data_IF_735835796203
#
_entry.id   IF_735835796203
#
_cell.length_a   1.000
_cell.length_b   1.000
_cell.length_c   1.000
_cell.angle_alpha   90.00
_cell.angle_beta   90.00
_cell.angle_gamma   90.00
#
_symmetry.space_group_name_H-M   'P 1'
#
loop_
_entity.id
_entity.type
_entity.pdbx_description
1 polymer ?
#
# COMPACT_ATOMS: atom_id res chain seq x y z
N UNK A 1 -14.42 -72.86 22.25
CA UNK A 1 -13.90 -72.20 21.26
C UNK A 1 -13.83 -70.25 21.41
N UNK A 2 -12.82 -70.01 21.64
CA UNK A 2 -12.73 -68.24 22.41
C UNK A 2 -12.44 -67.42 20.66
N UNK A 3 -13.93 -67.13 20.32
CA UNK A 3 -13.56 -66.14 19.55
C UNK A 3 -12.76 -64.65 20.12
N UNK A 4 -11.77 -64.20 18.97
CA UNK A 4 -11.05 -62.91 19.64
C UNK A 4 -11.72 -62.21 18.88
N UNK A 5 -12.09 -61.13 19.10
CA UNK A 5 -12.54 -59.82 18.39
C UNK A 5 -11.19 -58.83 18.72
N UNK A 6 -10.85 -58.61 17.41
CA UNK A 6 -9.57 -58.12 17.26
C UNK A 6 -10.27 -56.54 17.15
N UNK A 7 -10.30 -55.67 17.67
CA UNK A 7 -10.38 -54.41 17.91
C UNK A 7 -9.59 -53.31 16.98
N UNK A 8 -9.97 -53.21 15.92
CA UNK A 8 -8.58 -52.19 15.10
C UNK A 8 -9.09 -50.80 15.27
N UNK A 9 -8.80 -50.52 16.51
CA UNK A 9 -8.68 -49.02 17.06
C UNK A 9 -7.81 -47.89 15.70
N UNK A 10 -8.85 -47.30 14.67
CA UNK A 10 -8.43 -46.82 13.58
C UNK A 10 -8.18 -45.57 14.12
N UNK A 11 -6.51 -45.18 14.48
CA UNK A 11 -6.32 -44.03 15.22
C UNK A 11 -6.00 -42.97 13.85
N UNK A 12 -7.34 -42.13 13.59
CA UNK A 12 -7.04 -41.16 12.86
C UNK A 12 -5.94 -40.30 13.64
N UNK A 13 -4.97 -40.02 12.88
CA UNK A 13 -3.76 -38.76 12.76
C UNK A 13 -4.15 -38.08 12.31
N UNK A 14 -5.26 -37.14 12.80
CA UNK A 14 -5.26 -35.98 12.57
C UNK A 14 -4.35 -35.31 12.08
N UNK A 15 -3.01 -35.26 11.08
CA UNK A 15 -2.63 -34.21 10.77
C UNK A 15 -2.57 -33.06 10.59
N UNK A 16 -2.65 -31.69 12.04
CA UNK A 16 -2.65 -30.96 11.63
C UNK A 16 -1.58 -30.43 10.65
N UNK A 17 -2.02 -30.28 9.22
CA UNK A 17 -1.13 -29.64 8.24
C UNK A 17 -0.36 -28.26 9.13
N UNK A 18 0.93 -28.10 9.21
CA UNK A 18 1.31 -27.10 9.50
C UNK A 18 1.00 -25.71 8.49
N UNK A 19 -0.08 -25.02 8.79
CA UNK A 19 -0.28 -23.60 8.03
C UNK A 19 0.71 -22.81 8.04
N UNK A 20 1.59 -22.28 7.37
CA UNK A 20 2.40 -21.87 7.61
C UNK A 20 1.68 -20.10 7.19
N UNK A 21 2.57 -19.40 8.40
CA UNK A 21 2.37 -17.79 9.06
C UNK A 21 2.41 -17.18 7.54
N UNK A 22 1.18 -15.96 6.97
CA UNK A 22 1.22 -15.13 6.19
C UNK A 22 2.53 -14.13 6.71
N UNK A 23 3.38 -14.47 5.99
CA UNK A 23 4.43 -12.67 5.75
C UNK A 23 3.94 -11.44 5.50
N UNK A 24 3.44 -10.52 6.20
CA UNK A 24 3.51 -9.49 5.56
C UNK A 24 4.35 -8.26 5.90
N UNK A 25 5.01 -7.77 4.94
CA UNK A 25 6.03 -6.98 4.39
C UNK A 25 5.81 -5.60 4.76
N UNK A 26 6.07 -4.50 5.72
CA UNK A 26 6.15 -3.05 5.96
C UNK A 26 6.66 -2.66 5.67
N UNK A 27 6.83 -1.56 4.64
CA UNK A 27 7.83 -0.84 3.80
C UNK A 27 7.80 0.52 3.93
N UNK A 28 8.03 1.16 5.33
CA UNK A 28 7.90 2.64 5.47
C UNK A 28 9.40 3.05 6.13
N UNK A 29 9.89 4.05 6.38
CA UNK A 29 10.93 4.83 7.00
C UNK A 29 10.58 5.31 7.69
N UNK A 30 11.76 4.52 8.49
CA UNK A 30 11.78 4.57 10.35
C UNK A 30 12.90 6.04 10.36
N UNK A 31 13.56 6.28 9.66
CA UNK A 31 14.57 7.26 9.74
C UNK A 31 14.76 8.05 8.48
N UNK A 32 15.46 9.25 8.70
CA UNK A 32 14.73 10.36 7.35
C UNK A 32 14.18 10.94 7.55
N UNK A 33 13.77 11.78 6.05
CA UNK A 33 12.97 13.27 6.54
C UNK A 33 11.16 12.46 6.26
N UNK A 34 10.67 11.29 6.26
CA UNK A 34 9.83 11.22 6.35
C UNK A 34 9.25 9.92 6.95
N UNK A 35 10.11 9.66 8.18
CA UNK A 35 10.10 8.80 9.19
C UNK A 35 8.83 9.67 10.50
N UNK A 36 8.41 10.59 10.27
CA UNK A 36 8.06 11.56 11.24
C UNK A 36 6.16 11.50 10.80
N UNK A 37 5.92 11.15 9.33
CA UNK A 37 4.60 10.62 8.79
C UNK A 37 4.55 9.20 8.98
N UNK A 38 5.97 8.33 8.41
CA UNK A 38 5.60 6.62 8.00
C UNK A 38 5.69 6.28 9.12
N UNK A 39 6.40 6.64 10.26
CA UNK A 39 6.23 5.41 11.47
C UNK A 39 4.90 5.46 11.96
N UNK A 40 3.91 6.54 12.00
CA UNK A 40 2.57 5.86 12.23
C UNK A 40 1.89 5.45 11.46
N UNK A 41 2.16 5.14 10.05
CA UNK A 41 1.83 4.47 9.07
C UNK A 41 2.39 2.71 9.95
N UNK A 42 3.57 2.41 9.96
CA UNK A 42 3.89 0.84 10.29
C UNK A 42 3.40 1.04 11.59
N UNK A 43 3.04 1.69 12.69
CA UNK A 43 2.72 1.38 14.09
C UNK A 43 1.10 1.05 13.95
N UNK A 44 0.16 1.66 12.89
CA UNK A 44 -0.92 1.33 12.67
C UNK A 44 -1.27 0.32 12.51
N UNK A 45 0.14 -0.62 11.02
CA UNK A 45 -0.05 -1.66 10.44
C UNK A 45 0.32 -2.97 11.54
N UNK A 46 0.96 -2.41 12.32
CA UNK A 46 1.35 -3.23 13.31
C UNK A 46 0.49 -4.23 14.17
N UNK A 47 -0.67 -2.66 14.72
CA UNK A 47 -1.63 -2.79 15.38
C UNK A 47 -2.93 -3.17 15.00
N UNK A 48 -2.83 -2.99 14.02
CA UNK A 48 -4.07 -3.67 13.05
C UNK A 48 -3.37 -5.69 12.70
N UNK A 49 -2.72 -5.85 12.62
CA UNK A 49 -2.36 -7.28 12.36
C UNK A 49 -2.23 -7.81 13.78
N UNK A 50 -1.76 -7.45 14.74
CA UNK A 50 -1.84 -8.11 16.13
C UNK A 50 -3.60 -8.08 16.67
N UNK A 51 -4.40 -7.09 16.45
CA UNK A 51 -5.74 -6.79 16.43
C UNK A 51 -6.46 -8.21 15.45
N UNK A 52 -6.01 -8.44 14.48
CA UNK A 52 -6.38 -9.48 13.51
C UNK A 52 -5.94 -11.21 14.01
N UNK A 53 -4.76 -10.96 14.68
CA UNK A 53 -4.01 -11.99 15.54
C UNK A 53 -4.38 -12.92 16.70
N UNK A 54 -5.24 -11.71 17.44
CA UNK A 54 -5.85 -12.07 18.91
C UNK A 54 -7.44 -12.88 18.18
N UNK A 55 -7.93 -11.87 17.09
CA UNK A 55 -9.18 -12.74 16.20
C UNK A 55 -9.05 -14.27 15.53
N UNK A 56 -7.89 -14.57 15.60
CA UNK A 56 -7.31 -15.91 15.38
C UNK A 56 -6.70 -15.77 13.62
N UNK A 57 -6.44 -14.44 13.64
CA UNK A 57 -5.44 -14.73 12.50
C UNK A 57 -6.66 -14.30 11.10
N UNK A 58 -6.16 -14.81 9.70
CA UNK A 58 -6.44 -14.78 8.92
C UNK A 58 -6.32 -16.27 8.24
N UNK A 59 -7.60 -17.14 7.71
CA UNK A 59 -8.06 -18.25 7.33
C UNK A 59 -7.52 -19.44 8.19
N UNK A 60 -7.52 -19.17 9.56
CA UNK A 60 -6.46 -19.55 10.99
C UNK A 60 -4.61 -19.75 10.30
N UNK A 61 -4.03 -18.72 10.01
CA UNK A 61 -2.90 -18.26 9.85
C UNK A 61 -2.62 -16.95 10.69
N UNK A 62 -1.58 -16.68 11.55
CA UNK A 62 -0.53 -15.58 12.34
C UNK A 62 -0.34 -15.24 10.66
N UNK A 63 -0.79 -13.73 10.27
CA UNK A 63 0.20 -13.04 10.37
C UNK A 63 1.37 -12.22 10.91
N UNK A 64 2.13 -12.47 10.30
CA UNK A 64 3.72 -12.06 10.55
C UNK A 64 4.80 -11.03 10.10
N UNK A 65 4.70 -9.82 10.85
CA UNK A 65 5.14 -8.65 10.03
C UNK A 65 6.53 -8.63 9.92
N UNK A 66 6.23 -7.86 8.71
CA UNK A 66 8.39 -8.01 8.29
C UNK A 66 8.44 -6.37 8.37
N UNK A 67 9.35 -5.95 8.97
CA UNK A 67 9.55 -4.31 8.84
C UNK A 67 11.11 -4.21 8.64
N UNK A 68 10.81 -3.54 7.32
CA UNK A 68 12.26 -2.42 6.98
C UNK A 68 11.80 -1.27 6.89
N UNK A 69 13.79 -0.39 6.95
CA UNK A 69 13.32 0.60 6.90
C UNK A 69 14.37 1.38 5.48
N UNK A 70 13.80 1.91 4.86
CA UNK A 70 14.58 2.74 3.65
C UNK A 70 14.85 3.75 3.36
N UNK A 71 15.26 4.57 5.01
CA UNK A 71 15.67 5.39 5.62
C UNK A 71 15.56 7.07 4.63
N UNK A 72 14.49 7.01 3.60
CA UNK A 72 13.39 8.35 3.32
C UNK A 72 14.44 8.02 2.08
N UNK A 73 15.21 7.14 1.49
CA UNK A 73 15.79 6.95 0.17
C UNK A 73 15.56 6.27 -0.72
N UNK A 74 14.74 6.93 -1.73
CA UNK A 74 14.12 6.21 -2.87
C UNK A 74 14.36 4.76 -3.82
N UNK A 75 15.58 4.78 -4.21
CA UNK A 75 16.80 3.57 -4.59
C UNK A 75 16.33 2.28 -3.53
N UNK A 76 16.39 3.25 -1.99
CA UNK A 76 16.67 2.07 -0.85
C UNK A 76 15.47 1.22 -0.87
N UNK A 77 14.32 2.09 -1.01
CA UNK A 77 12.69 1.70 -1.02
C UNK A 77 12.57 0.57 -2.39
N UNK A 78 13.34 0.42 -3.26
CA UNK A 78 12.99 -0.69 -3.87
C UNK A 78 14.34 -2.07 -3.66
N UNK A 79 15.22 -1.69 -3.02
CA UNK A 79 16.26 -2.54 -2.47
C UNK A 79 15.71 -3.35 -1.45
N UNK A 80 14.88 -2.56 -0.52
CA UNK A 80 14.09 -2.87 0.69
C UNK A 80 12.95 -3.39 -0.11
N UNK A 81 12.09 -3.62 -0.73
CA UNK A 81 11.22 -4.41 -1.60
C UNK A 81 11.37 -5.54 -1.91
N UNK A 82 12.81 -5.21 -2.79
CA UNK A 82 13.43 -7.00 -3.43
C UNK A 82 13.89 -7.58 -2.26
N UNK A 83 14.41 -7.29 -1.19
CA UNK A 83 14.87 -7.95 -0.12
C UNK A 83 13.59 -8.59 0.38
N UNK A 84 12.43 -7.68 0.80
CA UNK A 84 10.96 -8.22 1.39
C UNK A 84 10.63 -9.59 0.76
N UNK A 85 10.69 -9.51 -0.91
CA UNK A 85 10.19 -10.62 -1.99
C UNK A 85 11.07 -11.75 -1.67
N UNK A 86 12.24 -11.31 -2.02
CA UNK A 86 13.52 -12.38 -2.15
C UNK A 86 14.00 -13.20 -1.10
N UNK A 87 14.27 -12.25 0.22
CA UNK A 87 14.87 -13.09 0.96
C UNK A 87 13.93 -13.28 1.93
N UNK A 88 13.34 -12.48 2.52
CA UNK A 88 11.72 -12.49 3.45
C UNK A 88 10.28 -13.74 3.06
N UNK A 89 10.86 -13.79 1.70
CA UNK A 89 9.90 -14.37 1.06
C UNK A 89 8.08 -13.59 1.56
N UNK A 90 8.06 -12.83 1.66
CA UNK A 90 6.36 -11.73 2.18
C UNK A 90 5.46 -11.81 1.03
N UNK A 91 4.12 -12.55 1.53
CA UNK A 91 3.07 -13.06 0.94
C UNK A 91 2.39 -11.66 0.03
N UNK A 92 2.54 -10.67 1.20
CA UNK A 92 2.25 -8.92 0.52
C UNK A 92 2.86 -8.10 1.05
N UNK A 93 2.79 -6.95 0.61
CA UNK A 93 3.63 -5.71 1.13
C UNK A 93 2.79 -4.65 1.52
N UNK A 94 2.76 -4.07 2.28
CA UNK A 94 1.87 -2.73 2.42
C UNK A 94 3.07 -1.67 2.70
N UNK A 95 2.70 -0.49 2.16
CA UNK A 95 4.15 0.04 2.10
C UNK A 95 3.47 1.91 1.20
N UNK A 96 5.06 2.61 1.27
CA UNK A 96 5.56 3.89 0.74
C UNK A 96 4.51 4.40 1.44
N UNK A 97 4.71 6.03 1.08
CA UNK A 97 3.85 7.38 1.06
C UNK A 97 4.26 8.28 0.25
N UNK A 98 5.29 8.27 -0.47
CA UNK A 98 5.70 9.28 -1.11
C UNK A 98 5.35 8.79 -2.22
N UNK A 99 5.02 9.45 -3.45
CA UNK A 99 4.68 8.96 -4.82
C UNK A 99 6.09 8.58 -5.81
N UNK A 100 7.34 9.19 -5.09
CA UNK A 100 8.21 9.04 -6.05
C UNK A 100 8.93 7.38 -5.53
N UNK A 101 8.48 6.98 -4.25
CA UNK A 101 8.91 5.61 -3.48
C UNK A 101 8.11 4.86 -4.01
N UNK A 102 7.01 5.03 -3.96
CA UNK A 102 6.10 3.88 -4.89
C UNK A 102 6.79 3.79 -6.45
N UNK A 103 6.83 4.74 -6.96
CA UNK A 103 7.41 4.75 -8.41
C UNK A 103 9.12 3.98 -8.40
N UNK A 104 9.55 4.08 -7.40
CA UNK A 104 10.66 3.27 -7.45
C UNK A 104 10.50 1.99 -7.38
N UNK A 105 9.55 1.64 -6.76
CA UNK A 105 9.13 0.18 -5.51
C UNK A 105 8.17 -1.20 -7.16
N UNK A 106 7.43 0.18 -7.69
CA UNK A 106 6.66 -0.26 -8.77
C UNK A 106 7.44 -1.47 -9.96
N UNK A 107 8.46 -1.17 -10.39
CA UNK A 107 9.12 -1.97 -11.15
C UNK A 107 10.13 -3.46 -10.53
N UNK A 108 10.17 -3.39 -9.16
CA UNK A 108 10.57 -4.39 -8.43
C UNK A 108 9.43 -5.31 -8.50
N UNK A 109 7.97 -4.85 -7.98
CA UNK A 109 7.08 -5.81 -7.60
C UNK A 109 6.25 -6.32 -9.00
N UNK A 110 6.59 -5.30 -10.29
CA UNK A 110 6.05 -6.46 -11.25
C UNK A 110 6.76 -6.95 -11.81
N UNK A 111 8.38 -7.23 -11.75
CA UNK A 111 9.12 -8.05 -12.15
C UNK A 111 9.08 -9.16 -11.19
N UNK A 112 9.20 -9.84 -9.61
CA UNK A 112 9.22 -10.51 -9.33
C UNK A 112 7.57 -10.90 -8.81
N UNK A 113 6.39 -10.14 -9.77
CA UNK A 113 4.89 -10.48 -9.69
C UNK A 113 4.53 -10.06 -8.06
N UNK A 114 5.17 -9.43 -7.38
CA UNK A 114 4.91 -9.26 -5.77
C UNK A 114 3.38 -8.71 -5.49
N UNK A 115 3.11 -8.58 -4.46
CA UNK A 115 2.13 -7.58 -4.25
C UNK A 115 2.30 -6.35 -3.06
N UNK A 116 1.47 -5.59 -3.88
CA UNK A 116 1.62 -4.09 -2.93
C UNK A 116 0.55 -3.64 -2.66
N UNK A 117 0.09 -3.38 -1.25
CA UNK A 117 -0.69 -2.00 -0.94
C UNK A 117 -0.10 -0.61 -0.79
N UNK A 118 -0.28 0.20 -1.46
CA UNK A 118 0.25 1.43 -1.57
C UNK A 118 -1.36 2.59 -0.81
N UNK A 119 -1.29 2.66 0.43
CA UNK A 119 -2.17 3.09 1.64
C UNK A 119 -2.61 4.84 1.04
N UNK A 120 -1.65 5.37 0.65
CA UNK A 120 -2.08 6.76 0.65
C UNK A 120 -2.56 7.32 -0.81
N UNK A 121 -3.04 8.60 -0.98
CA UNK A 121 -3.52 9.42 -2.04
C UNK A 121 -2.42 9.66 -3.14
N UNK A 122 -2.63 9.87 -4.40
CA UNK A 122 -1.70 9.64 -5.13
C UNK A 122 -2.36 10.62 -6.52
N UNK A 123 -1.56 10.93 -7.41
CA UNK A 123 -1.81 11.42 -8.71
C UNK A 123 -2.39 10.79 -9.81
N UNK A 124 -2.90 9.49 -9.24
CA UNK A 124 -3.73 8.86 -10.43
C UNK A 124 -2.73 8.51 -11.86
N UNK A 125 -3.27 8.05 -12.62
CA UNK A 125 -2.33 8.18 -14.15
C UNK A 125 -1.36 7.04 -14.14
N UNK A 126 -1.63 5.97 -13.45
CA UNK A 126 -0.54 4.32 -13.11
C UNK A 126 -1.99 3.72 -12.60
N UNK A 127 -1.46 2.74 -13.20
CA UNK A 127 -2.32 1.22 -13.03
C UNK A 127 -1.32 -0.05 -13.11
N UNK A 128 -0.99 -0.90 -11.77
CA UNK A 128 -0.59 -2.11 -12.25
C UNK A 128 -1.48 -3.22 -11.75
N UNK A 129 -1.20 -4.42 -12.06
CA UNK A 129 -1.62 -5.75 -11.46
C UNK A 129 -1.09 -6.05 -10.48
N UNK A 130 0.16 -5.31 -9.75
CA UNK A 130 0.16 -5.83 -8.64
C UNK A 130 0.57 -4.53 -7.70
N UNK A 131 -0.11 -3.36 -7.92
CA UNK A 131 -0.28 -2.76 -6.94
C UNK A 131 -2.00 -2.67 -6.97
N UNK A 132 -2.48 -2.40 -5.13
CA UNK A 132 -3.65 -1.86 -5.32
C UNK A 132 -3.48 -0.70 -4.50
N UNK A 133 -4.10 0.52 -5.07
CA UNK A 133 -3.99 1.86 -4.63
C UNK A 133 -5.66 1.93 -3.72
N UNK A 134 -5.14 2.34 -2.69
CA UNK A 134 -6.58 2.32 -1.27
C UNK A 134 -6.72 4.04 -1.29
N UNK A 135 -5.59 4.97 -1.90
CA UNK A 135 -5.99 6.27 -1.36
C UNK A 135 -6.24 6.64 -2.45
N UNK A 136 -6.88 7.94 -2.01
CA UNK A 136 -8.10 8.87 -3.00
C UNK A 136 -7.10 8.99 -4.41
N UNK A 137 -7.31 8.94 -5.62
CA UNK A 137 -7.05 9.27 -7.10
C UNK A 137 -7.53 11.36 -6.74
N UNK A 138 -7.18 11.67 -8.33
CA UNK A 138 -7.68 13.36 -8.31
C UNK A 138 -8.83 13.28 -8.35
N UNK A 139 -9.51 12.23 -9.22
CA UNK A 139 -11.02 12.46 -8.97
C UNK A 139 -12.09 12.33 -8.06
N UNK A 140 -11.45 11.25 -6.92
CA UNK A 140 -11.85 11.47 -5.71
C UNK A 140 -11.52 12.66 -4.50
N UNK A 141 -10.72 13.94 -5.04
CA UNK A 141 -9.90 14.38 -3.95
C UNK A 141 -10.08 15.61 -4.66
N UNK A 142 -8.89 15.85 -5.65
CA UNK A 142 -8.58 17.29 -6.30
C UNK A 142 -9.70 17.80 -7.07
N UNK A 143 -10.53 17.07 -8.22
CA UNK A 143 -11.43 17.13 -9.17
C UNK A 143 -12.93 17.54 -8.24
N UNK A 144 -13.11 17.11 -6.94
CA UNK A 144 -14.66 17.50 -6.49
C UNK A 144 -14.19 18.81 -5.75
N UNK A 145 -13.57 18.63 -4.91
CA UNK A 145 -12.80 20.05 -4.38
C UNK A 145 -12.83 21.46 -5.63
N UNK A 146 -12.31 21.29 -6.75
CA UNK A 146 -12.26 22.16 -7.23
C UNK A 146 -13.79 22.76 -8.13
N UNK A 147 -15.00 21.80 -8.30
CA UNK A 147 -16.09 21.97 -8.60
C UNK A 147 -16.83 22.30 -7.38
N UNK A 148 -16.35 22.14 -6.04
CA UNK A 148 -16.52 22.93 -4.83
C UNK A 148 -16.69 24.35 -4.91
N UNK A 149 -15.57 24.75 -5.47
CA UNK A 149 -15.09 25.67 -5.68
C UNK A 149 -15.43 26.73 -6.69
N UNK A 150 -16.16 26.01 -7.83
CA UNK A 150 -16.72 27.00 -9.21
C UNK A 150 -18.24 27.12 -8.58
N UNK A 151 -18.70 25.65 -8.16
CA UNK A 151 -20.25 25.80 -8.44
C UNK A 151 -20.75 26.34 -7.07
N UNK A 152 -20.47 26.52 -5.61
CA UNK A 152 -20.59 26.83 -4.57
C UNK A 152 -20.38 27.95 -4.35
N UNK A 153 -19.26 28.18 -4.47
CA UNK A 153 -18.29 29.52 -3.62
C UNK A 153 -18.24 30.70 -5.24
N UNK A 154 -18.52 30.09 -6.08
CA UNK A 154 -18.20 30.85 -7.69
C UNK A 154 -17.14 31.56 -8.15
N UNK A 155 -16.11 30.90 -7.36
CA UNK A 155 -14.63 31.39 -7.69
C UNK A 155 -14.45 30.99 -9.28
N UNK A 156 -13.53 32.15 -9.58
CA UNK A 156 -13.27 32.21 -11.25
C UNK A 156 -11.78 32.37 -11.53
N UNK A 157 -10.87 32.45 -10.74
CA UNK A 157 -9.47 32.13 -10.32
C UNK A 157 -8.67 31.40 -9.82
N UNK A 158 -7.89 30.72 -9.92
CA UNK A 158 -7.70 29.50 -9.75
C UNK A 158 -5.38 30.01 -9.27
N UNK A 159 -5.24 29.71 -8.36
CA UNK A 159 -3.50 29.53 -8.50
C UNK A 159 -3.03 28.09 -8.25
N UNK A 160 -2.61 27.39 -9.23
CA UNK A 160 -1.92 26.09 -8.50
C UNK A 160 -0.42 26.18 -7.87
N UNK A 161 -0.52 25.62 -6.70
CA UNK A 161 0.44 26.11 -5.80
C UNK A 161 1.18 24.44 -5.54
N UNK A 162 2.69 24.21 -5.40
CA UNK A 162 3.21 22.79 -5.16
C UNK A 162 4.40 22.99 -5.03
N UNK A 163 5.32 22.27 -4.24
CA UNK A 163 6.20 22.07 -4.45
C UNK A 163 6.60 21.13 -5.94
N UNK A 164 8.35 21.37 -6.02
CA UNK A 164 8.57 20.89 -7.24
C UNK A 164 8.86 19.14 -6.76
N UNK A 165 7.88 18.73 -7.37
CA UNK A 165 7.57 17.03 -6.89
C UNK A 165 6.56 16.24 -7.31
N UNK A 166 6.67 15.41 -7.79
CA UNK A 166 5.41 14.14 -8.85
C UNK A 166 4.13 14.48 -8.52
N UNK A 167 3.81 14.48 -7.39
CA UNK A 167 2.80 14.68 -7.36
C UNK A 167 1.92 15.84 -7.34
N UNK A 168 2.28 16.95 -6.70
CA UNK A 168 1.60 18.34 -6.96
C UNK A 168 1.91 18.93 -8.66
N UNK A 169 2.96 18.13 -8.79
CA UNK A 169 3.37 18.66 -10.42
C UNK A 169 2.43 17.64 -11.80
N UNK A 170 1.58 16.38 -11.26
CA UNK A 170 0.99 15.54 -11.82
C UNK A 170 -0.61 16.12 -11.74
N UNK A 171 -0.81 16.43 -10.26
CA UNK A 171 -1.63 17.10 -9.68
C UNK A 171 -2.29 18.06 -10.85
N UNK A 172 -1.55 19.35 -10.67
CA UNK A 172 -1.53 20.30 -11.07
C UNK A 172 -1.88 20.64 -12.62
N UNK A 173 -1.41 19.61 -13.03
CA UNK A 173 -1.67 19.29 -15.04
C UNK A 173 -3.00 18.71 -14.90
N UNK A 174 -3.68 17.61 -14.02
CA UNK A 174 -4.41 17.14 -14.28
C UNK A 174 -5.82 18.39 -13.86
N UNK A 175 -5.09 19.13 -12.87
CA UNK A 175 -6.68 20.45 -12.49
C UNK A 175 -6.65 21.73 -13.43
N UNK A 176 -5.15 21.59 -14.00
CA UNK A 176 -5.43 22.90 -15.06
C UNK A 176 -5.86 22.55 -16.81
N UNK A 177 -5.87 21.18 -17.02
CA UNK A 177 -6.67 20.42 -18.05
C UNK A 177 -8.11 20.54 -17.16
N UNK A 178 -8.60 19.99 -16.62
CA UNK A 178 -10.12 19.91 -15.69
C UNK A 178 -10.27 21.55 -15.54
N UNK A 179 -9.92 22.57 -15.13
CA UNK A 179 -10.06 24.21 -15.31
C UNK A 179 -10.47 24.20 -16.60
N UNK A 180 -9.42 24.58 -17.67
CA UNK A 180 -9.54 24.34 -19.27
C UNK A 180 -10.69 23.88 -19.43
N UNK A 181 -11.57 23.05 -19.61
CA UNK A 181 -12.21 22.05 -19.62
C UNK A 181 -13.68 23.24 -19.28
N UNK A 182 -13.44 23.49 -18.19
CA UNK A 182 -14.56 23.64 -17.53
C UNK A 182 -14.46 25.83 -18.20
N UNK A 183 -14.40 26.08 -19.13
CA UNK A 183 -13.72 27.39 -19.41
C UNK A 183 -13.29 28.31 -18.95
N UNK A 184 -12.78 27.52 -17.76
CA UNK A 184 -11.43 28.85 -16.84
C UNK A 184 -10.43 28.84 -17.67
N UNK A 185 -9.81 30.66 -17.88
CA UNK A 185 -8.65 30.67 -18.95
C UNK A 185 -7.28 30.42 -17.83
N UNK A 186 -6.37 29.65 -18.69
CA UNK A 186 -5.37 29.09 -17.61
C UNK A 186 -4.16 30.15 -18.25
N UNK A 187 -3.69 30.77 -17.17
CA UNK A 187 -2.01 31.82 -17.72
C UNK A 187 -1.23 31.09 -17.10
N UNK A 188 -0.19 30.52 -17.77
CA UNK A 188 1.70 30.38 -17.54
C UNK A 188 1.59 31.04 -16.26
#
# INVERSE_FOLDING_TARGET
MRKLVLASAMMCAAASQAVADIKVGVLHSLSGTMAISETTLKDTMLMLIEEQNAKGGLLGEKLVPVVVDPASDWPLFAEKARELLTVHDVDVMFGNWTSVSRKSVLPVVEELNGLLFYPVQYEGEESSKNVFYTGAAPNQQAIPATDYYLEELGVEKFALLGTDYVYPRTTNKILEQYLKDKGIAVSD
#
